data_IF_533926295550
#
_entry.id   IF_533926295550
#
_cell.length_a   1.000
_cell.length_b   1.000
_cell.length_c   1.000
_cell.angle_alpha   90.00
_cell.angle_beta   90.00
_cell.angle_gamma   90.00
#
_symmetry.space_group_name_H-M   'P 1'
#
loop_
_entity.id
_entity.type
_entity.pdbx_description
1 polymer ?
#
# COMPACT_ATOMS: atom_id res chain seq x y z
N UNK A 1 0.17 30.90 -35.60
CA UNK A 1 -0.51 29.96 -36.73
C UNK A 1 0.60 28.92 -35.99
N UNK A 2 0.53 28.29 -34.89
CA UNK A 2 -0.15 26.84 -34.81
C UNK A 2 0.89 25.75 -36.41
N UNK A 3 1.29 24.81 -35.67
CA UNK A 3 0.71 23.68 -34.61
C UNK A 3 2.21 23.07 -33.90
N UNK A 4 1.75 22.77 -32.83
CA UNK A 4 2.53 21.47 -31.98
C UNK A 4 2.14 19.91 -32.45
N UNK A 5 3.33 19.38 -33.22
CA UNK A 5 3.35 17.65 -33.31
C UNK A 5 3.49 17.12 -31.86
N UNK A 6 2.59 16.12 -31.79
CA UNK A 6 2.76 15.31 -30.21
C UNK A 6 3.93 14.28 -31.06
N UNK A 7 4.91 13.45 -30.06
CA UNK A 7 5.59 12.65 -30.70
C UNK A 7 4.83 11.48 -29.73
N UNK A 8 4.15 10.74 -30.55
CA UNK A 8 3.40 9.05 -29.98
C UNK A 8 4.64 8.08 -30.58
N UNK A 9 4.85 7.89 -29.17
CA UNK A 9 6.01 6.69 -29.08
C UNK A 9 5.61 5.46 -29.14
N UNK A 10 5.35 4.72 -30.21
CA UNK A 10 5.14 3.18 -30.69
C UNK A 10 6.29 2.60 -30.84
N UNK A 11 6.12 1.80 -30.15
CA UNK A 11 7.71 0.75 -30.14
C UNK A 11 6.87 -0.58 -30.86
N UNK A 12 7.23 -0.97 -31.96
CA UNK A 12 6.98 -2.34 -32.09
C UNK A 12 7.99 -3.33 -32.35
N UNK A 13 8.66 -4.11 -31.93
CA UNK A 13 9.71 -5.39 -32.01
C UNK A 13 9.02 -6.85 -32.43
N UNK A 14 9.04 -7.45 -33.18
CA UNK A 14 8.30 -8.81 -33.52
C UNK A 14 9.37 -9.42 -33.04
N UNK A 15 8.44 -10.96 -32.60
CA UNK A 15 9.16 -11.89 -31.65
C UNK A 15 8.34 -12.99 -32.47
N UNK A 16 9.41 -14.13 -32.62
CA UNK A 16 8.94 -15.62 -32.96
C UNK A 16 8.02 -16.19 -31.96
N UNK A 17 7.15 -17.33 -32.88
CA UNK A 17 6.28 -17.81 -32.34
C UNK A 17 6.27 -18.61 -31.27
N UNK A 18 5.49 -18.50 -30.12
CA UNK A 18 5.37 -20.22 -28.98
C UNK A 18 5.37 -19.70 -27.87
N UNK A 19 4.33 -18.40 -27.39
CA UNK A 19 3.23 -18.93 -26.21
C UNK A 19 2.25 -17.37 -26.25
N UNK A 20 0.94 -17.69 -26.52
CA UNK A 20 0.33 -16.45 -26.32
C UNK A 20 0.71 -15.51 -25.05
N UNK A 21 1.21 -14.96 -24.72
CA UNK A 21 1.72 -13.74 -24.01
C UNK A 21 0.82 -12.83 -23.97
N UNK A 22 -0.28 -12.32 -23.49
CA UNK A 22 -1.28 -12.01 -23.44
C UNK A 22 -0.69 -10.68 -23.23
N UNK A 23 -0.29 -9.55 -24.66
CA UNK A 23 0.33 -8.08 -24.59
C UNK A 23 -1.04 -7.68 -22.97
N UNK A 24 -0.25 -7.13 -21.89
CA UNK A 24 -0.97 -6.42 -20.87
C UNK A 24 -0.97 -4.94 -21.80
N UNK A 25 -1.74 -4.42 -21.91
CA UNK A 25 -2.09 -2.73 -22.84
C UNK A 25 -2.57 -2.21 -21.33
N UNK A 26 -1.73 -1.40 -20.17
CA UNK A 26 -1.89 -0.33 -19.54
C UNK A 26 -1.81 0.99 -19.86
N UNK A 27 -2.98 1.23 -19.75
CA UNK A 27 -2.93 3.01 -19.99
C UNK A 27 -3.07 3.76 -19.22
N UNK A 28 -2.18 4.68 -18.67
CA UNK A 28 -2.05 6.02 -17.39
C UNK A 28 -2.75 7.26 -18.19
N UNK A 29 -3.88 7.91 -17.05
CA UNK A 29 -4.21 8.96 -17.19
C UNK A 29 -3.12 10.15 -17.32
N UNK A 30 -3.94 11.45 -16.79
CA UNK A 30 -2.37 12.42 -16.81
C UNK A 30 -1.26 12.61 -15.92
N UNK A 31 -2.12 12.07 -14.93
CA UNK A 31 -1.23 11.92 -13.62
C UNK A 31 -0.33 10.68 -13.28
N UNK A 32 -0.48 10.04 -13.82
CA UNK A 32 0.32 8.55 -14.14
C UNK A 32 -0.49 7.80 -13.50
N UNK A 33 -1.48 7.25 -13.04
CA UNK A 33 -2.61 6.45 -12.26
C UNK A 33 -3.13 5.34 -13.82
N UNK A 34 -3.38 4.28 -13.24
CA UNK A 34 -4.03 3.19 -14.11
C UNK A 34 -5.52 3.95 -14.65
N UNK A 35 -5.64 4.18 -15.92
CA UNK A 35 -6.84 4.85 -16.40
C UNK A 35 -8.54 3.06 -16.41
N UNK A 36 -9.41 4.02 -15.98
CA UNK A 36 -10.63 3.23 -15.74
C UNK A 36 -11.42 3.65 -14.39
N UNK A 37 -11.05 4.58 -13.81
CA UNK A 37 -11.92 5.55 -13.28
C UNK A 37 -12.51 7.08 -13.71
N UNK A 38 -13.08 7.45 -14.01
CA UNK A 38 -12.94 8.50 -14.65
C UNK A 38 -13.22 9.70 -13.49
N UNK A 39 -14.01 9.58 -12.01
CA UNK A 39 -14.93 10.42 -10.73
C UNK A 39 -14.94 9.81 -10.09
N UNK A 40 -14.95 10.42 -8.72
CA UNK A 40 -15.39 10.38 -7.65
C UNK A 40 -14.73 9.00 -6.49
N UNK A 41 -13.15 9.01 -6.57
CA UNK A 41 -12.18 8.97 -5.53
C UNK A 41 -11.69 9.69 -5.36
N UNK A 42 -11.69 9.84 -3.88
CA UNK A 42 -10.87 10.99 -3.27
C UNK A 42 -9.32 10.88 -2.86
N UNK A 43 -8.39 10.82 -3.86
CA UNK A 43 -7.29 11.16 -3.49
C UNK A 43 -6.53 12.31 -2.14
N UNK A 44 -6.90 12.83 -1.41
CA UNK A 44 -6.74 13.36 -0.29
C UNK A 44 -6.42 12.58 0.93
N UNK A 45 -5.63 12.80 1.87
CA UNK A 45 -5.23 12.34 2.66
C UNK A 45 -6.73 11.92 3.99
N UNK A 46 -6.51 10.95 4.38
CA UNK A 46 -7.93 10.86 5.25
C UNK A 46 -7.90 10.14 6.44
N UNK A 47 -8.44 10.20 7.29
CA UNK A 47 -7.97 9.69 8.76
C UNK A 47 -9.61 9.18 9.38
N UNK A 48 -9.79 8.25 9.55
CA UNK A 48 -11.07 7.49 10.32
C UNK A 48 -10.85 6.81 11.83
N UNK A 49 -11.28 8.20 12.00
CA UNK A 49 -11.04 6.97 13.66
C UNK A 49 -11.87 5.90 14.09
N UNK A 50 -11.60 4.90 14.88
CA UNK A 50 -12.56 3.50 15.07
C UNK A 50 -13.27 3.14 13.78
N UNK A 51 -12.45 2.97 12.62
CA UNK A 51 -13.26 2.77 10.98
C UNK A 51 -13.44 1.51 11.24
N UNK A 52 -12.66 0.39 11.86
CA UNK A 52 -12.55 -0.97 12.37
C UNK A 52 -14.00 -1.01 13.40
N UNK A 53 -14.87 -2.15 12.80
CA UNK A 53 -15.95 -2.52 13.55
C UNK A 53 -16.09 -4.03 14.14
N UNK A 54 -16.12 -4.93 14.99
CA UNK A 54 -16.23 -6.56 14.53
C UNK A 54 -15.46 -7.15 16.02
N UNK A 55 -14.67 -8.55 15.45
CA UNK A 55 -13.96 -9.25 16.95
C UNK A 55 -12.34 -8.68 15.88
N UNK A 56 -11.92 -8.00 16.76
CA UNK A 56 -10.68 -7.53 16.17
C UNK A 56 -9.76 -9.01 17.12
N UNK A 57 -10.16 -9.40 17.82
CA UNK A 57 -9.24 -10.60 18.32
C UNK A 57 -8.82 -11.25 17.48
N UNK A 58 -9.85 -11.63 16.57
CA UNK A 58 -10.10 -12.91 15.16
C UNK A 58 -9.28 -12.29 14.04
N UNK A 59 -9.68 -10.55 13.87
CA UNK A 59 -9.02 -10.30 13.46
C UNK A 59 -7.12 -9.85 13.31
N UNK A 60 -6.93 -9.71 13.98
CA UNK A 60 -5.54 -10.14 14.61
C UNK A 60 -4.83 -11.12 14.32
N UNK A 61 -5.82 -12.37 15.15
CA UNK A 61 -5.37 -13.55 14.99
C UNK A 61 -5.33 -14.19 13.38
N UNK A 62 -6.11 -14.11 12.59
CA UNK A 62 -6.07 -14.01 10.91
C UNK A 62 -4.94 -13.13 10.71
N UNK A 63 -4.64 -11.90 10.89
CA UNK A 63 -3.46 -11.36 10.15
C UNK A 63 -1.58 -11.93 10.81
N UNK A 64 -1.67 -12.56 11.97
CA UNK A 64 -0.61 -13.52 12.72
C UNK A 64 -0.57 -14.81 11.76
N UNK A 65 -1.46 -15.49 11.72
CA UNK A 65 -1.46 -16.44 10.85
C UNK A 65 -0.40 -16.41 9.42
N UNK A 66 -1.59 -15.34 8.53
CA UNK A 66 -1.20 -15.12 7.34
C UNK A 66 0.53 -14.22 7.20
N UNK A 67 0.76 -13.69 8.45
CA UNK A 67 2.49 -13.01 8.25
C UNK A 67 2.88 -14.50 8.45
N UNK A 68 2.91 -15.18 9.88
CA UNK A 68 3.87 -16.31 9.90
C UNK A 68 3.96 -16.75 8.76
N UNK A 69 2.71 -17.45 7.71
CA UNK A 69 2.84 -17.92 6.79
C UNK A 69 4.12 -17.40 5.59
N UNK A 70 3.77 -16.35 5.47
CA UNK A 70 4.67 -15.76 4.39
C UNK A 70 6.35 -15.66 5.23
N UNK A 71 6.39 -15.67 6.43
CA UNK A 71 7.92 -15.21 6.79
C UNK A 71 8.56 -16.72 7.12
N UNK A 72 7.48 -17.85 6.87
CA UNK A 72 8.33 -19.24 6.50
C UNK A 72 9.06 -19.35 5.18
N UNK A 73 7.99 -18.28 4.16
CA UNK A 73 8.50 -18.99 2.70
C UNK A 73 9.50 -17.91 1.84
N UNK A 74 10.23 -16.85 2.54
CA UNK A 74 11.04 -16.10 2.25
C UNK A 74 12.67 -16.55 3.44
N UNK A 75 13.55 -16.70 2.22
CA UNK A 75 14.59 -16.87 2.88
C UNK A 75 16.09 -15.34 2.67
N UNK A 76 15.32 -14.62 2.02
CA UNK A 76 15.98 -13.09 1.28
C UNK A 76 15.59 -12.14 2.22
N UNK A 77 16.60 -11.00 2.85
CA UNK A 77 17.07 -9.93 3.26
C UNK A 77 16.51 -8.91 3.00
N UNK A 78 14.73 -8.90 2.01
CA UNK A 78 14.06 -8.32 1.64
C UNK A 78 12.86 -8.65 1.21
N UNK A 79 11.74 -8.58 2.16
CA UNK A 79 10.69 -9.33 1.95
C UNK A 79 10.79 -9.31 -0.26
N UNK A 80 10.36 -10.14 -0.21
CA UNK A 80 9.51 -11.21 -1.88
C UNK A 80 7.82 -11.03 -1.49
N UNK A 81 7.70 -10.86 -0.72
CA UNK A 81 6.34 -9.94 -0.77
C UNK A 81 5.27 -10.64 -0.98
N UNK A 82 5.18 -11.51 -0.95
CA UNK A 82 3.96 -12.40 -1.35
C UNK A 82 2.48 -11.51 -0.21
N UNK A 83 2.59 -10.45 -1.52
CA UNK A 83 0.71 -9.78 -1.57
C UNK A 83 -0.41 -10.72 -1.45
N UNK A 84 -1.28 -10.30 -1.29
CA UNK A 84 -2.46 -10.98 -1.76
C UNK A 84 -3.43 -10.06 -2.67
N UNK A 85 -4.37 -10.73 -3.55
CA UNK A 85 -5.38 -9.76 -4.09
C UNK A 85 -6.64 -10.52 -3.68
N UNK A 86 -8.06 -9.28 -3.35
CA UNK A 86 -9.23 -10.11 -3.59
C UNK A 86 -10.05 -8.96 -3.98
N UNK A 87 -10.58 -9.82 -5.64
CA UNK A 87 -10.90 -9.03 -6.07
C UNK A 87 -12.21 -8.56 -6.01
N UNK A 88 -13.20 -7.15 -6.17
CA UNK A 88 -14.22 -6.66 -6.11
C UNK A 88 -15.49 -7.40 -6.28
N UNK A 89 -15.56 -8.89 -7.04
CA UNK A 89 -16.64 -9.47 -7.22
C UNK A 89 -16.57 -11.24 -6.56
N UNK A 90 -15.25 -10.76 -5.59
CA UNK A 90 -14.93 -12.61 -4.80
C UNK A 90 -15.76 -12.26 -3.46
N UNK A 91 -15.95 -13.27 -3.11
CA UNK A 91 -15.70 -13.62 -1.47
C UNK A 91 -14.69 -13.74 -1.03
N UNK A 92 -14.89 -13.02 0.67
CA UNK A 92 -13.56 -13.39 0.91
C UNK A 92 -13.37 -14.55 1.77
N UNK A 93 -12.44 -15.00 2.01
CA UNK A 93 -12.05 -16.78 2.66
C UNK A 93 -12.16 -16.70 4.00
N UNK A 94 -11.37 -15.17 4.67
CA UNK A 94 -11.29 -15.23 5.96
C UNK A 94 -11.17 -13.54 6.39
N UNK A 95 -11.22 -13.41 7.91
CA UNK A 95 -12.08 -12.12 8.31
C UNK A 95 -11.22 -10.96 7.70
N UNK A 96 -9.56 -11.48 7.55
CA UNK A 96 -8.46 -10.40 7.13
C UNK A 96 -9.26 -9.98 5.64
N UNK A 97 -9.18 -10.80 5.06
CA UNK A 97 -9.96 -10.67 3.49
C UNK A 97 -11.38 -9.54 3.32
N UNK A 98 -12.40 -10.25 4.19
CA UNK A 98 -13.09 -9.62 4.85
C UNK A 98 -12.91 -8.07 4.43
N UNK A 99 -12.05 -7.63 5.41
CA UNK A 99 -11.46 -6.35 5.95
C UNK A 99 -11.02 -5.72 4.46
N UNK A 100 -10.52 -6.03 4.20
CA UNK A 100 -9.59 -6.41 2.47
C UNK A 100 -10.35 -5.67 1.71
N UNK A 101 -11.48 -6.31 1.19
CA UNK A 101 -12.82 -6.05 0.52
C UNK A 101 -13.82 -5.11 1.14
N UNK A 102 -13.91 -4.76 2.63
CA UNK A 102 -14.89 -3.26 2.68
C UNK A 102 -14.09 -2.27 2.74
N UNK A 103 -12.75 -2.05 2.76
CA UNK A 103 -11.78 -1.04 2.88
C UNK A 103 -12.17 -0.74 0.84
N UNK A 104 -12.01 -1.45 0.14
CA UNK A 104 -12.20 -1.47 -1.65
C UNK A 104 -13.59 -0.98 -1.46
N UNK A 105 -14.97 -1.84 -0.93
CA UNK A 105 -16.16 -1.29 -1.26
C UNK A 105 -16.47 0.24 -0.56
N UNK A 106 -15.57 0.64 0.31
CA UNK A 106 -15.87 1.93 0.98
C UNK A 106 -15.43 3.09 0.07
N UNK A 107 -13.90 3.15 -0.34
CA UNK A 107 -13.43 3.60 -1.23
C UNK A 107 -13.67 3.85 -2.22
N UNK A 108 -14.32 2.98 -3.00
CA UNK A 108 -14.49 2.85 -4.41
C UNK A 108 -16.71 3.15 -4.08
N UNK A 109 -16.93 3.13 -3.24
CA UNK A 109 -18.66 3.17 -3.10
C UNK A 109 -19.00 4.61 -4.28
N UNK A 110 -18.48 5.35 -4.42
CA UNK A 110 -18.50 6.72 -5.36
C UNK A 110 -17.84 7.00 -6.22
N UNK A 111 -17.14 5.98 -6.83
CA UNK A 111 -16.40 6.14 -8.07
C UNK A 111 -17.03 5.93 -9.26
N UNK A 112 -17.03 6.60 -10.00
CA UNK A 112 -17.40 6.39 -11.60
C UNK A 112 -16.37 5.49 -12.28
N UNK A 113 -17.01 4.64 -13.31
CA UNK A 113 -16.06 3.93 -14.09
C UNK A 113 -15.44 2.69 -14.04
N UNK A 114 -15.22 2.34 -12.67
CA UNK A 114 -14.59 1.09 -12.09
C UNK A 114 -15.13 -0.25 -12.73
N UNK A 115 -14.56 -0.67 -13.21
CA UNK A 115 -14.79 -2.08 -13.59
C UNK A 115 -14.34 -3.24 -12.55
N UNK A 116 -15.40 -3.56 -12.41
CA UNK A 116 -15.46 -4.40 -10.96
C UNK A 116 -14.99 -5.67 -11.38
N UNK A 117 -14.41 -6.21 -12.79
CA UNK A 117 -14.10 -7.44 -12.99
C UNK A 117 -11.94 -7.39 -12.97
N UNK A 118 -12.34 -6.23 -13.41
CA UNK A 118 -10.34 -5.63 -13.29
C UNK A 118 -9.80 -5.29 -11.84
N UNK A 119 -10.52 -5.25 -10.61
CA UNK A 119 -10.30 -4.10 -9.55
C UNK A 119 -10.76 -4.83 -7.98
N UNK A 120 -10.21 -4.48 -7.50
CA UNK A 120 -9.95 -5.23 -6.44
C UNK A 120 -9.01 -4.46 -5.12
N UNK A 121 -8.59 -5.11 -4.21
CA UNK A 121 -8.05 -5.03 -3.04
C UNK A 121 -6.28 -5.86 -3.14
N UNK A 122 -5.39 -5.23 -3.35
CA UNK A 122 -4.59 -5.98 -2.96
C UNK A 122 -4.19 -5.72 -1.52
N UNK A 123 -3.75 -6.66 -0.36
CA UNK A 123 -3.58 -6.56 0.81
C UNK A 123 -2.55 -7.44 1.45
N UNK A 124 -1.98 -6.85 2.60
CA UNK A 124 -0.72 -7.86 3.18
C UNK A 124 -1.04 -7.77 4.57
N UNK A 125 0.16 -8.06 5.66
CA UNK A 125 -0.45 -7.91 7.15
C UNK A 125 1.41 -7.40 7.55
N UNK A 126 1.39 -6.52 8.56
CA UNK A 126 2.70 -6.08 9.21
C UNK A 126 2.07 -6.67 10.80
N UNK A 127 3.09 -7.59 11.30
CA UNK A 127 2.99 -8.24 12.41
C UNK A 127 4.20 -7.93 12.80
N UNK A 128 5.09 -7.11 13.19
CA UNK A 128 6.01 -6.43 13.65
C UNK A 128 6.17 -5.90 15.46
N UNK A 129 7.33 -5.75 16.03
CA UNK A 129 7.79 -5.63 16.92
C UNK A 129 7.88 -4.09 17.22
N UNK A 130 7.42 -3.39 18.37
CA UNK A 130 7.19 -2.17 18.80
C UNK A 130 8.22 -1.00 17.93
N UNK A 131 9.62 -1.49 18.08
CA UNK A 131 10.54 -0.76 17.62
C UNK A 131 11.05 -1.10 16.02
N UNK A 132 10.69 -2.07 16.09
CA UNK A 132 10.55 -2.47 13.71
C UNK A 132 10.67 -1.40 13.24
N UNK A 133 10.71 -1.38 12.12
CA UNK A 133 11.02 -0.19 11.01
C UNK A 133 10.64 -0.63 9.68
N UNK A 134 9.21 0.08 8.87
CA UNK A 134 9.15 -0.09 7.57
C UNK A 134 9.94 0.84 6.73
N UNK A 135 10.78 0.09 6.28
CA UNK A 135 11.44 0.92 5.14
C UNK A 135 10.72 1.96 4.19
N UNK A 136 10.96 2.85 3.83
CA UNK A 136 10.40 3.98 2.77
C UNK A 136 10.33 3.37 1.34
N UNK A 137 9.20 3.34 0.93
CA UNK A 137 8.75 2.81 -0.52
C UNK A 137 7.63 3.33 -1.04
N UNK A 138 7.30 2.52 -2.33
CA UNK A 138 5.94 3.44 -3.06
C UNK A 138 5.52 1.73 -3.12
N UNK A 139 3.97 1.75 -2.60
CA UNK A 139 3.09 0.58 -3.67
C UNK A 139 3.20 0.13 -4.87
N UNK A 140 3.45 -0.98 -5.13
CA UNK A 140 3.30 -1.08 -6.83
C UNK A 140 3.14 -2.71 -6.95
N UNK A 141 3.12 -2.69 -7.93
CA UNK A 141 2.92 -4.41 -8.67
C UNK A 141 4.18 -4.52 -9.30
N UNK A 142 4.21 -5.75 -8.50
CA UNK A 142 6.12 -6.07 -8.37
C UNK A 142 6.35 -6.84 -9.81
N UNK A 143 5.10 -7.19 -10.11
CA UNK A 143 5.46 -8.10 -11.66
C UNK A 143 5.81 -7.43 -12.58
N UNK A 144 5.25 -5.95 -12.50
CA UNK A 144 5.37 -5.52 -13.57
C UNK A 144 6.29 -4.52 -13.67
N UNK A 145 7.40 -3.98 -12.55
CA UNK A 145 8.10 -3.93 -12.32
C UNK A 145 9.33 -4.70 -13.09
N UNK A 146 9.49 -5.73 -12.77
CA UNK A 146 10.12 -6.76 -12.70
C UNK A 146 10.36 -7.56 -14.14
N UNK A 147 8.94 -7.78 -14.75
CA UNK A 147 9.20 -7.95 -16.29
C UNK A 147 9.18 -6.79 -17.58
N UNK A 148 8.77 -6.04 -17.04
CA UNK A 148 8.30 -4.44 -17.80
C UNK A 148 9.51 -3.31 -17.52
N UNK A 149 9.78 -2.79 -16.38
CA UNK A 149 11.04 -2.00 -15.60
C UNK A 149 9.64 -0.66 -15.43
N UNK A 150 8.53 -0.69 -15.26
CA UNK A 150 7.47 -0.06 -14.51
C UNK A 150 6.93 0.05 -13.37
N UNK A 151 7.06 0.88 -13.09
CA UNK A 151 6.22 0.96 -12.04
C UNK A 151 4.84 1.60 -11.85
N UNK A 152 3.81 0.56 -11.52
CA UNK A 152 2.07 1.18 -11.46
C UNK A 152 2.05 1.02 -10.19
N UNK A 153 1.02 1.81 -9.69
CA UNK A 153 0.12 1.85 -8.19
C UNK A 153 -1.07 1.74 -8.05
N UNK A 154 -0.98 1.26 -6.76
CA UNK A 154 -2.64 1.40 -6.67
C UNK A 154 -2.93 3.11 -6.70
N UNK A 155 -4.34 2.85 -7.37
CA UNK A 155 -5.24 4.29 -6.91
C UNK A 155 -5.14 5.18 -5.53
N UNK A 156 -5.24 4.02 -4.71
CA UNK A 156 -5.24 4.59 -3.10
C UNK A 156 -4.18 3.29 -2.34
N UNK A 157 -3.72 3.96 -1.59
CA UNK A 157 -2.71 3.71 -0.47
C UNK A 157 -3.73 3.37 0.97
N UNK A 158 -3.59 2.51 1.67
CA UNK A 158 -4.33 2.51 3.22
C UNK A 158 -3.57 1.93 3.84
N UNK A 159 -3.28 2.24 5.43
CA UNK A 159 -3.54 1.78 6.29
C UNK A 159 -4.42 1.15 7.67
N UNK A 160 -4.73 0.13 8.11
CA UNK A 160 -5.46 -0.22 9.12
C UNK A 160 -4.76 -0.90 10.61
N UNK A 161 -5.01 0.18 11.50
CA UNK A 161 -4.25 -0.18 12.96
C UNK A 161 -5.22 -1.26 13.59
N UNK A 162 -4.34 -2.41 13.62
CA UNK A 162 -5.23 -3.52 14.80
C UNK A 162 -4.35 -3.17 16.17
N UNK A 163 -3.71 -2.82 16.49
CA UNK A 163 -2.84 -2.20 17.57
C UNK A 163 -2.56 -0.58 17.99
N UNK A 164 -1.98 -0.36 18.89
CA UNK A 164 -2.07 1.06 20.02
C UNK A 164 -0.67 1.78 20.32
N UNK A 165 0.34 0.65 19.87
CA UNK A 165 2.01 0.22 19.20
C UNK A 165 2.24 -0.08 18.24
N UNK A 166 3.77 0.47 18.11
CA UNK A 166 4.86 0.52 16.99
C UNK A 166 4.57 1.85 16.20
N UNK A 167 5.39 1.99 14.99
CA UNK A 167 6.05 2.75 14.73
C UNK A 167 4.93 3.58 14.16
N UNK A 168 4.68 5.09 13.82
CA UNK A 168 3.94 5.74 12.74
C UNK A 168 3.68 5.50 11.50
N UNK A 169 2.76 5.39 10.79
CA UNK A 169 2.90 5.79 9.30
C UNK A 169 3.33 7.07 8.99
N UNK A 170 4.28 7.54 7.90
CA UNK A 170 4.65 8.63 7.62
C UNK A 170 4.33 8.99 5.92
N UNK A 171 4.15 9.48 5.66
CA UNK A 171 3.60 9.82 4.32
C UNK A 171 4.13 11.17 4.02
N UNK A 172 4.62 11.06 2.80
CA UNK A 172 5.13 12.14 1.31
C UNK A 172 4.31 12.47 0.78
N UNK A 173 3.89 13.47 0.44
CA UNK A 173 3.43 13.96 -0.99
C UNK A 173 4.31 14.07 -2.36
N UNK A 174 5.24 13.03 -2.12
CA UNK A 174 6.21 12.60 -3.63
C UNK A 174 5.90 11.71 -3.90
N UNK A 175 5.56 11.82 -5.27
CA UNK A 175 5.13 10.63 -6.09
C UNK A 175 5.88 9.72 -6.88
N UNK A 176 6.00 8.29 -6.87
CA UNK A 176 6.78 7.58 -7.77
C UNK A 176 6.82 8.08 -9.05
N UNK A 177 8.26 7.57 -9.62
CA UNK A 177 8.31 7.90 -11.21
C UNK A 177 7.59 6.87 -11.97
N UNK A 178 6.97 6.93 -13.04
CA UNK A 178 6.88 5.49 -13.74
C UNK A 178 7.44 4.32 -14.53
N UNK A 179 8.99 5.08 -14.38
CA UNK A 179 9.98 3.86 -14.98
C UNK A 179 10.81 3.66 -13.62
N UNK A 180 11.38 2.30 -13.46
CA UNK A 180 11.58 1.83 -12.46
C UNK A 180 13.21 1.67 -12.18
N UNK A 181 13.97 2.52 -11.80
CA UNK A 181 14.78 3.23 -11.26
C UNK A 181 15.22 4.67 -11.88
N UNK A 182 14.02 4.78 -12.11
CA UNK A 182 14.37 6.43 -12.48
C UNK A 182 14.79 7.00 -10.89
N UNK A 183 15.45 8.19 -11.08
CA UNK A 183 16.14 9.30 -9.84
C UNK A 183 14.94 10.06 -9.58
N UNK A 184 14.23 10.55 -8.52
CA UNK A 184 13.23 11.20 -7.90
C UNK A 184 13.97 13.10 -8.30
N UNK A 185 15.02 13.30 -8.60
CA UNK A 185 15.50 14.58 -8.99
C UNK A 185 14.95 15.05 -10.22
N UNK A 186 13.58 16.12 -9.92
CA UNK A 186 12.90 16.39 -10.47
C UNK A 186 11.24 16.30 -10.24
N UNK A 187 11.24 15.79 -9.03
CA UNK A 187 9.51 15.20 -8.55
C UNK A 187 9.21 15.85 -8.23
N UNK A 188 9.54 17.26 -7.86
CA UNK A 188 9.45 18.91 -7.60
C UNK A 188 9.55 18.92 -5.90
N UNK A 189 9.04 19.82 -5.25
CA UNK A 189 9.25 20.27 -3.60
C UNK A 189 8.03 19.17 -2.81
N UNK A 190 8.21 18.42 -2.16
CA UNK A 190 7.22 18.04 -1.38
C UNK A 190 6.70 19.03 -0.65
N UNK A 191 5.48 19.48 -0.66
CA UNK A 191 4.84 20.45 0.40
C UNK A 191 4.52 20.17 1.59
N UNK A 192 4.24 19.13 1.91
CA UNK A 192 3.39 18.13 3.20
C UNK A 192 3.89 16.70 3.18
N UNK A 193 3.81 16.66 4.53
CA UNK A 193 4.06 15.08 4.98
C UNK A 193 3.25 15.41 5.91
N UNK A 194 3.02 14.31 6.27
CA UNK A 194 2.01 13.45 7.15
C UNK A 194 2.55 12.08 8.17
N UNK A 195 2.25 12.28 9.40
CA UNK A 195 2.61 11.13 10.12
C UNK A 195 1.30 10.49 11.23
N UNK A 196 0.77 9.41 11.35
CA UNK A 196 -0.11 9.12 11.83
C UNK A 196 0.22 8.05 12.93
N UNK A 197 -0.02 7.86 13.80
CA UNK A 197 0.02 7.01 15.10
C UNK A 197 -0.74 6.26 15.04
N UNK A 198 -0.18 5.08 16.22
CA UNK A 198 -0.91 3.72 15.52
C UNK A 198 -2.03 3.81 16.86
N UNK A 199 -3.15 3.51 16.37
CA UNK A 199 -4.23 3.76 17.65
C UNK A 199 -5.17 2.49 16.61
N UNK A 200 -5.67 1.37 17.87
CA UNK A 200 -6.50 -0.06 17.23
C UNK A 200 -7.98 1.03 16.43
N UNK A 201 -8.30 0.22 15.48
CA UNK A 201 -9.45 0.43 15.17
C UNK A 201 -8.96 2.14 14.13
N UNK A 202 -8.47 2.97 13.87
CA UNK A 202 -8.02 3.52 13.08
C UNK A 202 -7.86 3.31 11.30
N UNK A 203 -7.78 3.96 10.72
CA UNK A 203 -7.73 3.79 9.15
C UNK A 203 -6.82 5.42 8.68
N UNK A 204 -6.33 5.21 7.82
CA UNK A 204 -5.92 6.03 6.84
C UNK A 204 -5.74 5.98 5.36
N UNK A 205 -5.70 6.44 4.51
CA UNK A 205 -6.04 6.43 3.36
C UNK A 205 -5.34 7.88 2.69
N UNK A 206 -4.32 7.17 1.65
CA UNK A 206 -3.71 7.90 0.65
C UNK A 206 -3.78 7.94 -0.61
N UNK A 207 -3.23 9.34 -1.83
CA UNK A 207 -2.71 8.56 -2.95
C UNK A 207 -2.01 7.35 -3.12
N UNK A 208 -2.10 6.38 -3.55
CA UNK A 208 -1.00 5.30 -3.86
C UNK A 208 0.32 5.88 -4.18
N UNK A 209 0.40 6.51 -4.94
CA UNK A 209 1.99 7.27 -5.56
C UNK A 209 2.69 7.77 -4.29
N UNK A 210 2.24 7.35 -3.60
CA UNK A 210 2.84 8.66 -2.37
C UNK A 210 3.70 7.61 -1.44
N UNK A 211 5.33 8.18 -1.67
CA UNK A 211 6.18 7.55 -0.86
C UNK A 211 5.84 7.54 0.71
N UNK A 212 5.69 6.26 1.41
CA UNK A 212 5.85 6.22 2.74
C UNK A 212 6.37 5.06 3.55
N UNK A 213 6.75 5.19 4.44
CA UNK A 213 7.28 3.77 5.55
C UNK A 213 6.45 4.47 6.97
N UNK A 214 6.90 3.26 7.94
CA UNK A 214 6.63 2.88 9.48
C UNK A 214 7.98 3.30 10.59
N UNK A 215 8.81 4.78 10.50
CA UNK A 215 9.70 4.64 11.09
C UNK A 215 10.06 4.78 12.77
N UNK A 216 10.63 4.07 13.15
CA UNK A 216 11.08 3.91 14.86
C UNK A 216 11.06 4.86 15.62
N UNK A 217 12.37 5.99 14.75
CA UNK A 217 12.93 6.99 15.11
C UNK A 217 11.44 8.05 15.69
N UNK A 218 10.71 7.99 14.85
CA UNK A 218 9.29 8.53 15.26
C UNK A 218 8.99 8.37 16.44
N UNK A 219 9.02 7.72 16.92
CA UNK A 219 8.17 6.81 18.40
C UNK A 219 8.81 7.73 19.93
N UNK A 220 7.44 8.47 20.42
CA UNK A 220 7.60 9.40 21.23
C UNK A 220 8.48 9.28 22.46
N UNK A 221 9.10 10.46 22.71
CA UNK A 221 10.64 10.09 23.52
C UNK A 221 9.25 10.44 24.86
N UNK A 222 9.99 9.78 26.15
CA UNK A 222 9.40 9.98 27.06
C UNK A 222 9.99 11.43 27.60
N UNK A 223 8.71 12.06 28.15
CA UNK A 223 8.81 13.30 28.72
C UNK A 223 10.07 13.53 29.73
N UNK A 224 10.20 13.24 30.46
CA UNK A 224 10.91 13.20 32.08
C UNK A 224 12.62 12.85 31.69
N UNK A 225 13.08 11.44 30.64
CA UNK A 225 14.15 10.95 30.70
C UNK A 225 14.62 11.50 29.31
N UNK A 226 13.92 11.78 28.31
CA UNK A 226 14.24 11.84 26.73
C UNK A 226 14.50 11.16 25.93
N UNK A 227 14.18 9.64 26.59
CA UNK A 227 14.38 8.05 25.64
C UNK A 227 13.39 7.43 25.33
N UNK A 228 13.33 6.95 24.41
CA UNK A 228 12.17 5.97 23.73
C UNK A 228 11.36 6.07 24.86
N UNK A 229 9.87 6.04 24.98
CA UNK A 229 8.56 5.74 25.66
C UNK A 229 8.61 4.37 25.54
N UNK A 230 8.74 3.62 26.05
CA UNK A 230 9.15 2.27 26.77
C UNK A 230 7.41 1.66 26.74
N UNK A 231 6.21 2.03 27.57
CA UNK A 231 5.43 1.97 27.85
C UNK A 231 4.49 1.80 26.32
N UNK A 232 5.00 1.83 25.47
CA UNK A 232 4.46 1.79 23.54
C UNK A 232 5.18 0.33 23.19
N UNK A 233 5.95 -0.04 23.62
CA UNK A 233 6.88 -1.49 23.72
C UNK A 233 5.66 -2.68 24.38
N UNK A 234 5.39 -3.53 23.48
CA UNK A 234 4.87 -4.46 24.28
C UNK A 234 5.74 -4.89 25.31
N UNK A 235 4.86 -5.08 26.24
CA UNK A 235 5.84 -6.15 27.27
C UNK A 235 5.02 -7.80 26.69
N UNK A 236 6.46 -8.28 25.73
CA UNK A 236 5.79 -10.17 25.45
C UNK A 236 6.64 -10.44 26.32
N UNK A 237 5.16 -10.67 27.61
CA UNK A 237 5.79 -11.58 28.06
C UNK A 237 4.80 -12.52 28.11
N UNK A 238 4.66 -13.14 26.95
CA UNK A 238 3.97 -14.52 26.24
C UNK A 238 4.56 -15.57 27.14
N UNK A 239 4.27 -15.88 28.45
CA UNK A 239 4.46 -17.16 28.65
C UNK A 239 4.54 -18.50 28.02
N UNK A 240 5.85 -19.20 27.70
CA UNK A 240 5.49 -20.74 27.43
C UNK A 240 4.93 -21.44 28.46
N UNK A 241 3.99 -22.13 28.20
CA UNK A 241 3.08 -22.89 28.97
C UNK A 241 3.21 -24.48 27.79
#
# INVERSE_FOLDING_TARGET
MSNSEDSDIRNSFSESPGMNAQQIEIVLDAEGRPRGVTEGINYDFQVYQKAVKGNLELLRHDCEQVFNVRAVRGDEEYSSGETYFIGAKEQPAAEVERLAKLIFDFHARNSIGVDLNKSGAEWWTQVIDADDDIGAHFDRDYTLEEDEGVNIHPHLGTVTYLSDTGAPTFVLELKAPTISGQDLCGAGFVEKAIVSFPKEGNHLCFDGRFLHCAPADLLPLDEETGQPDESRKRKSESKRI
#
